data_IF_491475063776
#
_entry.id   IF_491475063776
#
_cell.length_a   1.000
_cell.length_b   1.000
_cell.length_c   1.000
_cell.angle_alpha   90.00
_cell.angle_beta   90.00
_cell.angle_gamma   90.00
#
_symmetry.space_group_name_H-M   'P 1'
#
loop_
_entity.id
_entity.type
_entity.pdbx_description
1 polymer ?
#
# COMPACT_ATOMS: atom_id res chain seq x y z
N UNK A 1 14.06 17.39 19.57
CA UNK A 1 13.23 17.84 19.10
C UNK A 1 12.63 18.61 17.57
N UNK A 2 13.97 18.64 16.76
CA UNK A 2 13.68 18.32 15.17
C UNK A 2 12.74 17.62 14.44
N UNK A 3 12.85 16.41 14.84
CA UNK A 3 12.02 15.09 14.91
C UNK A 3 10.78 15.34 13.59
N UNK A 4 10.01 15.80 15.17
CA UNK A 4 8.76 15.77 15.11
C UNK A 4 8.40 17.15 14.24
N UNK A 5 9.29 17.77 14.08
CA UNK A 5 9.08 18.76 12.96
C UNK A 5 8.98 18.35 11.22
N UNK A 6 9.80 16.95 11.11
CA UNK A 6 9.71 16.17 9.80
C UNK A 6 8.79 15.86 9.30
N UNK A 7 7.91 14.75 9.90
CA UNK A 7 6.64 13.89 9.74
C UNK A 7 5.97 15.23 9.42
N UNK A 8 5.50 16.14 10.66
CA UNK A 8 4.33 17.07 10.42
C UNK A 8 4.70 17.68 8.60
N UNK A 9 5.91 18.20 8.47
CA UNK A 9 6.26 18.69 7.08
C UNK A 9 5.93 17.73 5.80
N UNK A 10 5.99 16.05 6.13
CA UNK A 10 5.88 15.66 5.15
C UNK A 10 4.30 15.15 4.97
N UNK A 11 4.09 15.19 5.60
CA UNK A 11 2.22 15.01 6.54
C UNK A 11 1.83 16.32 5.26
N UNK A 12 1.89 17.89 5.74
CA UNK A 12 1.72 18.69 5.24
C UNK A 12 1.81 19.08 3.73
N UNK A 13 3.13 18.48 3.05
CA UNK A 13 3.55 18.36 2.13
C UNK A 13 2.68 17.18 1.27
N UNK A 14 2.34 16.30 1.76
CA UNK A 14 1.38 15.07 0.69
C UNK A 14 0.19 15.50 1.34
N UNK A 15 -0.45 16.32 1.97
CA UNK A 15 -2.14 17.37 1.83
C UNK A 15 -1.52 18.29 0.78
N UNK A 16 -0.99 19.14 0.75
CA UNK A 16 -0.25 19.95 0.47
C UNK A 16 -0.50 19.55 -1.51
N UNK A 17 0.49 18.59 -2.01
CA UNK A 17 0.60 17.67 -3.30
C UNK A 17 -0.66 17.20 -3.48
N UNK A 18 -1.76 15.98 -2.82
CA UNK A 18 -3.16 16.18 -2.93
C UNK A 18 -4.15 17.54 -3.00
N UNK A 19 -3.99 18.30 -2.61
CA UNK A 19 -4.40 19.23 -2.70
C UNK A 19 -4.04 20.34 -3.51
N UNK A 20 -3.12 20.25 -4.33
CA UNK A 20 -2.82 20.69 -5.68
C UNK A 20 -2.87 20.02 -6.87
N UNK A 21 -2.82 18.63 -6.50
CA UNK A 21 -3.64 17.41 -7.68
C UNK A 21 -5.18 17.87 -7.95
N UNK A 22 -5.60 18.16 -6.83
CA UNK A 22 -7.19 17.98 -6.78
C UNK A 22 -7.81 19.97 -7.25
N UNK A 23 -6.31 20.54 -6.81
CA UNK A 23 -6.49 22.09 -7.18
C UNK A 23 -6.79 21.83 -8.76
N UNK A 24 -5.33 21.42 -9.50
CA UNK A 24 -4.89 21.40 -10.69
C UNK A 24 -6.21 21.12 -11.77
N UNK A 25 -7.19 19.64 -11.44
CA UNK A 25 -7.95 19.02 -11.53
C UNK A 25 -9.72 19.89 -11.83
N UNK A 26 -9.45 20.98 -10.48
CA UNK A 26 -10.50 21.93 -10.86
C UNK A 26 -10.27 22.73 -11.18
N UNK A 27 -9.43 23.42 -11.62
CA UNK A 27 -8.47 24.24 -12.12
C UNK A 27 -9.18 24.52 -13.69
N UNK A 28 -8.59 23.32 -14.52
CA UNK A 28 -9.44 22.92 -15.75
C UNK A 28 -10.42 23.06 -15.26
N UNK A 29 -11.63 22.42 -14.68
CA UNK A 29 -12.87 22.25 -14.47
C UNK A 29 -13.50 24.24 -14.76
N UNK A 30 -12.93 24.34 -13.44
CA UNK A 30 -13.31 26.09 -13.88
C UNK A 30 -12.83 27.30 -14.77
N UNK A 31 -11.57 27.26 -15.31
CA UNK A 31 -11.51 27.37 -16.37
C UNK A 31 -12.22 27.63 -17.34
N UNK A 32 -12.72 26.08 -17.83
CA UNK A 32 -13.28 25.78 -18.59
C UNK A 32 -14.98 26.29 -18.16
N UNK A 33 -15.51 26.28 -17.48
CA UNK A 33 -16.75 27.11 -17.05
C UNK A 33 -16.34 28.64 -16.93
N UNK A 34 -15.28 29.34 -16.36
CA UNK A 34 -15.16 30.95 -16.37
C UNK A 34 -15.40 31.40 -18.22
N UNK A 35 -14.24 30.37 -19.23
CA UNK A 35 -14.25 30.75 -20.38
C UNK A 35 -15.60 30.50 -20.97
N UNK A 36 -16.51 29.43 -20.88
CA UNK A 36 -17.73 29.15 -21.43
C UNK A 36 -18.73 30.33 -20.11
N UNK A 37 -18.60 31.22 -19.53
CA UNK A 37 -19.50 32.19 -18.83
C UNK A 37 -19.14 33.38 -19.86
N UNK A 38 -17.74 34.13 -20.03
CA UNK A 38 -17.16 35.30 -20.25
C UNK A 38 -18.10 35.37 -22.10
N UNK A 39 -17.29 33.55 -22.31
CA UNK A 39 -17.09 34.06 -24.17
C UNK A 39 -19.08 34.01 -24.61
N UNK A 40 -19.94 33.06 -23.83
CA UNK A 40 -20.57 32.66 -24.50
C UNK A 40 -22.32 33.29 -23.76
N UNK A 41 -22.30 33.93 -22.73
CA UNK A 41 -23.69 34.44 -22.25
C UNK A 41 -24.45 35.58 -23.46
N UNK A 42 -24.91 35.49 -23.81
CA UNK A 42 -25.79 35.98 -24.86
C UNK A 42 -25.95 35.49 -26.34
N UNK A 43 -25.55 35.31 -27.08
CA UNK A 43 -25.97 34.56 -28.21
C UNK A 43 -26.02 33.09 -28.29
N UNK A 44 -27.70 32.78 -28.80
CA UNK A 44 -27.79 31.32 -29.40
C UNK A 44 -27.71 31.26 -31.03
N UNK A 45 -26.94 31.87 -31.62
CA UNK A 45 -26.33 31.11 -32.69
C UNK A 45 -25.69 29.80 -33.25
N UNK A 46 -26.02 29.01 -33.98
CA UNK A 46 -25.79 27.23 -33.92
C UNK A 46 -24.25 27.42 -34.22
N UNK A 47 -23.19 28.81 -34.25
CA UNK A 47 -21.77 28.61 -33.97
C UNK A 47 -21.50 28.53 -32.99
N UNK A 48 -22.05 29.25 -32.25
CA UNK A 48 -21.32 28.74 -30.48
C UNK A 48 -21.93 28.09 -30.05
N UNK A 49 -22.76 27.17 -30.10
CA UNK A 49 -22.94 25.45 -29.80
C UNK A 49 -21.78 24.99 -30.53
N UNK A 50 -21.76 24.88 -31.45
CA UNK A 50 -20.30 24.25 -31.88
C UNK A 50 -19.24 24.88 -31.73
N UNK A 51 -18.96 25.92 -31.39
CA UNK A 51 -17.48 25.96 -30.68
C UNK A 51 -17.76 25.78 -29.39
N UNK A 52 -18.94 26.00 -28.38
CA UNK A 52 -18.57 25.02 -26.88
C UNK A 52 -18.41 23.51 -27.38
N UNK A 53 -19.11 22.87 -28.22
CA UNK A 53 -18.75 21.15 -28.45
C UNK A 53 -17.26 21.03 -28.51
N UNK A 54 -17.09 21.97 -29.74
CA UNK A 54 -15.10 21.70 -29.98
C UNK A 54 -14.11 21.76 -28.88
N UNK A 55 -15.08 22.86 -28.20
CA UNK A 55 -13.59 23.67 -26.52
C UNK A 55 -14.08 22.25 -25.89
N UNK A 56 -15.37 21.40 -25.53
CA UNK A 56 -15.44 20.82 -24.72
C UNK A 56 -15.02 19.34 -24.72
N UNK A 57 -14.70 18.85 -26.32
CA UNK A 57 -14.00 17.73 -26.74
C UNK A 57 -12.77 17.68 -26.74
N UNK A 58 -12.34 19.48 -27.18
CA UNK A 58 -10.34 19.06 -27.14
C UNK A 58 -10.16 19.41 -24.96
N UNK A 59 -11.18 20.08 -24.49
CA UNK A 59 -10.60 19.41 -22.82
C UNK A 59 -10.43 18.48 -22.62
N UNK A 60 -11.81 17.51 -22.78
CA UNK A 60 -12.20 15.85 -22.68
C UNK A 60 -10.48 15.05 -23.06
N UNK A 61 -10.24 15.40 -24.49
CA UNK A 61 -8.65 15.06 -25.42
C UNK A 61 -7.48 15.31 -24.35
N UNK A 62 -7.34 16.64 -24.15
CA UNK A 62 -6.08 17.05 -23.40
C UNK A 62 -6.01 16.59 -22.06
N UNK A 63 -6.88 15.80 -21.47
CA UNK A 63 -7.00 15.31 -19.91
C UNK A 63 -6.88 13.41 -20.11
N UNK A 64 -7.61 13.36 -21.16
CA UNK A 64 -7.19 11.68 -21.66
C UNK A 64 -6.31 11.50 -22.25
N UNK A 65 -5.07 12.43 -22.60
CA UNK A 65 -3.98 12.17 -23.13
C UNK A 65 -2.90 12.43 -21.84
N UNK A 66 -2.74 12.98 -21.03
CA UNK A 66 -2.00 13.07 -20.11
C UNK A 66 -1.92 12.27 -19.13
N UNK A 67 -3.53 11.83 -18.65
CA UNK A 67 -3.50 10.69 -17.83
C UNK A 67 -2.74 9.39 -18.87
N UNK A 68 -3.01 8.91 -20.26
CA UNK A 68 -2.32 8.13 -20.74
C UNK A 68 -1.28 8.08 -21.11
N UNK A 69 -0.72 9.33 -20.98
CA UNK A 69 0.69 9.30 -20.72
C UNK A 69 1.54 8.99 -19.99
N UNK A 70 0.73 9.57 -18.28
CA UNK A 70 1.51 8.66 -16.78
C UNK A 70 0.95 7.83 -16.72
N UNK A 71 -0.08 6.89 -17.10
CA UNK A 71 -0.15 5.86 -17.21
C UNK A 71 1.08 4.71 -18.05
N UNK A 72 1.39 5.37 -18.78
CA UNK A 72 1.88 4.54 -19.74
C UNK A 72 3.16 4.90 -19.59
N UNK A 73 3.86 5.47 -18.85
CA UNK A 73 5.13 6.19 -18.59
C UNK A 73 5.44 5.52 -16.90
N UNK A 74 4.78 5.04 -16.80
CA UNK A 74 4.13 4.07 -15.45
C UNK A 74 4.58 2.75 -15.44
N UNK A 75 5.47 2.46 -16.57
CA UNK A 75 5.66 1.10 -17.09
C UNK A 75 6.72 0.59 -15.65
N UNK A 76 7.20 0.97 -14.62
CA UNK A 76 7.49 0.88 -13.60
C UNK A 76 6.80 0.47 -12.60
N UNK A 77 6.61 -0.95 -12.44
CA UNK A 77 6.31 -1.73 -11.45
C UNK A 77 5.21 -1.10 -10.20
N UNK A 78 5.29 0.42 -9.82
CA UNK A 78 4.65 0.64 -8.95
C UNK A 78 3.22 0.66 -9.45
N UNK A 79 2.55 0.03 -9.23
CA UNK A 79 0.85 0.11 -9.59
C UNK A 79 0.22 1.32 -8.59
N UNK A 80 0.22 2.35 -9.05
CA UNK A 80 -0.98 3.64 -8.51
C UNK A 80 -1.87 2.83 -8.62
N UNK A 81 -2.71 2.24 -6.97
CA UNK A 81 -4.14 1.83 -7.34
C UNK A 81 -4.76 3.19 -7.29
N UNK A 82 -5.11 3.80 -8.16
CA UNK A 82 -6.35 4.45 -8.49
C UNK A 82 -7.21 3.93 -8.64
N UNK A 83 -8.07 3.91 -7.49
CA UNK A 83 -9.44 3.03 -7.89
C UNK A 83 -10.11 3.60 -9.12
N UNK A 84 -11.13 2.83 -9.83
CA UNK A 84 -11.04 3.54 -11.60
C UNK A 84 -12.78 4.41 -11.18
N UNK A 85 -12.95 4.19 -9.76
CA UNK A 85 -14.21 4.82 -9.27
C UNK A 85 -13.85 6.55 -9.95
N UNK A 86 -12.82 7.10 -9.00
CA UNK A 86 -12.59 8.12 -9.40
C UNK A 86 -12.11 8.80 -10.76
N UNK A 87 -11.91 7.93 -11.66
CA UNK A 87 -11.87 8.19 -12.88
C UNK A 87 -13.28 8.69 -13.53
N UNK A 88 -14.30 7.16 -13.26
CA UNK A 88 -15.34 7.38 -13.64
C UNK A 88 -16.53 7.93 -12.82
N UNK A 89 -16.32 8.70 -11.80
CA UNK A 89 -17.34 9.40 -11.88
C UNK A 89 -16.59 11.48 -12.14
N UNK A 90 -15.48 11.38 -12.61
CA UNK A 90 -15.31 12.74 -13.29
C UNK A 90 -15.61 13.04 -14.39
N UNK A 91 -15.64 11.35 -15.38
CA UNK A 91 -16.20 12.04 -16.65
C UNK A 91 -17.85 11.79 -16.48
N UNK A 92 -18.54 11.29 -15.77
CA UNK A 92 -19.61 11.68 -15.67
C UNK A 92 -20.53 12.51 -15.17
N UNK A 93 -19.26 13.29 -14.28
CA UNK A 93 -20.00 14.76 -13.54
C UNK A 93 -19.30 15.90 -15.11
N UNK A 94 -18.45 15.61 -15.77
CA UNK A 94 -18.13 16.31 -16.90
C UNK A 94 -19.50 16.37 -17.98
N UNK A 95 -20.53 14.93 -17.99
CA UNK A 95 -20.94 14.54 -19.05
C UNK A 95 -22.54 15.22 -18.16
N UNK A 96 -22.78 15.41 -17.15
CA UNK A 96 -24.09 15.51 -16.91
C UNK A 96 -23.78 17.26 -16.70
N UNK A 97 -22.64 17.65 -16.50
CA UNK A 97 -22.47 19.10 -16.61
C UNK A 97 -22.79 19.89 -18.29
N UNK A 98 -22.38 18.89 -18.90
CA UNK A 98 -22.76 19.25 -20.29
C UNK A 98 -24.51 19.59 -20.45
N UNK A 99 -24.97 18.11 -19.89
CA UNK A 99 -26.17 18.15 -20.06
C UNK A 99 -26.82 19.37 -19.54
N UNK A 100 -26.65 19.62 -18.10
CA UNK A 100 -27.68 20.67 -17.75
C UNK A 100 -27.20 21.85 -17.93
N UNK A 101 -25.91 22.32 -19.04
CA UNK A 101 -25.70 23.24 -19.48
C UNK A 101 -26.60 23.78 -20.99
N UNK A 102 -27.04 22.38 -21.53
CA UNK A 102 -28.19 22.81 -22.46
C UNK A 102 -29.29 23.29 -22.43
N UNK A 103 -29.62 23.48 -20.98
CA UNK A 103 -30.77 24.08 -19.62
C UNK A 103 -30.91 25.35 -19.18
N UNK A 104 -29.88 26.18 -19.10
CA UNK A 104 -29.44 27.51 -18.51
C UNK A 104 -29.94 27.60 -17.40
N UNK A 105 -29.59 26.78 -16.39
CA UNK A 105 -30.11 26.83 -15.41
C UNK A 105 -28.60 27.21 -14.61
N UNK A 106 -28.97 28.07 -14.38
CA UNK A 106 -27.24 29.28 -13.68
C UNK A 106 -27.19 28.21 -11.99
N UNK A 107 -28.68 27.99 -11.38
CA UNK A 107 -28.50 27.17 -10.06
C UNK A 107 -27.90 25.84 -9.72
N UNK A 108 -27.82 25.23 -10.82
CA UNK A 108 -27.15 23.96 -10.51
C UNK A 108 -25.90 23.92 -10.66
N UNK A 109 -25.32 24.66 -11.50
CA UNK A 109 -23.84 24.78 -11.39
C UNK A 109 -23.18 24.82 -9.83
N UNK A 110 -24.06 25.93 -9.20
CA UNK A 110 -23.46 26.07 -7.64
C UNK A 110 -23.97 25.20 -6.86
N UNK A 111 -24.94 24.47 -7.42
CA UNK A 111 -24.89 23.05 -6.85
C UNK A 111 -24.10 22.18 -6.84
N UNK A 112 -23.64 21.92 -8.06
CA UNK A 112 -22.85 20.76 -8.35
C UNK A 112 -21.39 21.07 -8.05
N UNK A 113 -20.92 22.35 -8.13
CA UNK A 113 -19.72 22.96 -8.03
C UNK A 113 -19.65 22.77 -5.96
N UNK A 114 -20.95 23.02 -5.11
CA UNK A 114 -20.67 22.50 -3.84
C UNK A 114 -20.74 20.94 -3.68
N UNK A 115 -21.20 19.90 -4.09
CA UNK A 115 -21.44 19.00 -3.95
C UNK A 115 -19.71 18.58 -4.28
N UNK A 116 -19.46 18.71 -5.04
CA UNK A 116 -17.89 18.42 -5.37
C UNK A 116 -16.70 18.86 -4.43
N UNK A 117 -17.00 20.34 -3.64
CA UNK A 117 -16.22 20.95 -2.57
C UNK A 117 -16.22 20.23 -1.88
N UNK A 118 -17.78 20.00 -0.82
CA UNK A 118 -17.92 18.79 -0.49
C UNK A 118 -17.01 17.83 -0.10
N UNK A 119 -17.23 16.87 -1.70
CA UNK A 119 -17.01 15.55 -2.11
C UNK A 119 -14.87 15.38 -1.51
N UNK A 120 -14.51 16.62 -1.77
CA UNK A 120 -13.46 16.88 -1.65
C UNK A 120 -12.59 16.77 -0.52
N UNK A 121 -13.29 17.45 0.46
CA UNK A 121 -13.30 18.04 2.21
C UNK A 121 -13.84 16.14 2.62
N UNK A 122 -14.67 15.65 2.13
CA UNK A 122 -14.87 14.38 2.92
C UNK A 122 -13.61 13.14 2.61
N UNK A 123 -13.49 13.37 1.23
CA UNK A 123 -11.81 12.86 0.80
C UNK A 123 -10.82 13.37 1.51
N UNK A 124 -10.47 14.38 2.07
CA UNK A 124 -9.38 14.72 2.37
C UNK A 124 -9.40 14.52 4.23
N UNK A 125 -10.31 14.37 4.80
CA UNK A 125 -11.00 13.68 6.35
C UNK A 125 -10.52 12.80 5.88
N UNK A 126 -10.99 12.04 5.55
CA UNK A 126 -11.20 10.36 5.33
C UNK A 126 -9.19 9.86 5.23
N UNK A 127 -8.70 10.61 3.98
CA UNK A 127 -7.40 10.64 4.01
C UNK A 127 -6.62 10.86 5.30
N UNK A 128 -6.96 12.18 5.93
CA UNK A 128 -6.15 12.69 7.60
C UNK A 128 -6.67 11.63 8.17
N UNK A 129 -7.75 11.04 8.64
CA UNK A 129 -8.05 10.07 9.89
C UNK A 129 -7.49 9.15 9.21
N UNK A 130 -6.91 8.04 8.03
CA UNK A 130 -6.38 6.85 8.06
C UNK A 130 -4.80 7.18 8.19
N UNK A 131 -4.51 8.76 8.10
CA UNK A 131 -3.08 9.04 8.39
C UNK A 131 -3.11 9.07 9.85
N UNK A 132 -3.89 9.91 10.63
CA UNK A 132 -3.67 10.01 12.30
C UNK A 132 -4.07 8.70 13.08
N UNK A 133 -4.69 7.78 12.25
CA UNK A 133 -5.07 6.53 12.52
C UNK A 133 -3.41 5.51 12.84
N UNK A 134 -2.76 5.89 12.40
CA UNK A 134 -1.56 5.42 12.22
C UNK A 134 -0.17 6.10 13.57
N UNK A 135 -0.23 5.96 14.15
CA UNK A 135 0.32 6.20 15.60
C UNK A 135 1.47 7.14 15.40
N UNK A 136 1.73 8.12 15.20
CA UNK A 136 3.04 8.77 14.49
C UNK A 136 4.19 9.13 15.75
N UNK A 137 3.07 8.53 17.03
CA UNK A 137 4.02 9.83 18.49
C UNK A 137 5.33 8.91 18.49
N UNK A 138 5.48 7.49 18.28
CA UNK A 138 6.42 6.26 18.21
C UNK A 138 7.54 6.54 17.04
N UNK A 139 7.38 6.59 15.89
CA UNK A 139 8.06 6.55 14.91
C UNK A 139 9.12 7.78 14.31
N UNK A 140 10.20 7.72 14.92
CA UNK A 140 11.40 8.85 14.41
C UNK A 140 12.13 8.02 13.02
N UNK A 141 11.34 9.00 12.35
CA UNK A 141 11.28 8.71 10.78
C UNK A 141 12.28 9.43 10.40
N UNK A 142 13.44 9.02 10.37
CA UNK A 142 15.01 9.59 9.93
C UNK A 142 14.93 10.27 8.54
N UNK A 143 15.12 11.20 8.50
CA UNK A 143 15.61 12.42 7.46
C UNK A 143 16.21 11.56 6.11
N UNK A 144 17.33 10.16 6.42
CA UNK A 144 18.17 9.45 5.40
C UNK A 144 17.07 8.21 4.66
N UNK A 145 15.88 8.05 5.58
CA UNK A 145 15.29 7.25 5.08
C UNK A 145 14.44 7.59 4.00
N UNK A 146 14.20 8.86 4.20
CA UNK A 146 13.22 9.34 2.95
C UNK A 146 14.12 9.95 1.49
N UNK A 147 15.22 10.23 2.07
CA UNK A 147 16.19 10.68 1.01
C UNK A 147 16.51 9.55 0.33
N UNK A 148 16.65 8.02 1.09
CA UNK A 148 17.10 7.13 0.26
C UNK A 148 15.89 6.63 -0.53
N UNK A 149 14.69 6.90 -0.38
CA UNK A 149 13.52 6.48 -0.86
C UNK A 149 13.39 7.93 -2.18
N UNK A 150 13.60 9.02 -2.01
CA UNK A 150 13.96 10.22 -3.05
C UNK A 150 14.66 9.69 -4.31
N UNK A 151 15.74 9.50 -4.01
CA UNK A 151 17.37 9.02 -4.47
C UNK A 151 17.17 7.90 -5.30
N UNK A 152 16.36 6.63 -4.91
CA UNK A 152 16.35 5.67 -5.73
C UNK A 152 15.46 5.92 -6.23
N UNK A 153 14.23 6.79 -6.14
CA UNK A 153 13.34 7.33 -7.94
C UNK A 153 14.27 7.91 -8.71
N UNK A 154 15.16 8.55 -8.92
CA UNK A 154 16.03 9.44 -9.81
C UNK A 154 17.71 9.16 -10.14
N UNK A 155 17.97 7.87 -9.94
CA UNK A 155 18.88 6.99 -10.39
C UNK A 155 18.52 5.80 -11.23
N UNK A 156 18.25 6.04 -12.16
CA UNK A 156 18.60 4.67 -13.06
C UNK A 156 19.43 5.26 -14.48
N UNK A 157 20.72 5.24 -13.75
CA UNK A 157 21.66 5.13 -15.52
C UNK A 157 22.86 4.51 -14.83
N UNK A 158 23.73 3.56 -15.41
CA UNK A 158 25.08 3.14 -14.97
C UNK A 158 26.26 2.49 -13.67
N UNK A 159 25.89 0.94 -14.21
CA UNK A 159 27.36 0.62 -13.73
C UNK A 159 28.09 1.16 -12.33
N UNK A 160 28.06 0.48 -11.12
CA UNK A 160 28.96 0.58 -10.10
C UNK A 160 29.30 -1.29 -10.22
N UNK A 161 30.84 -1.45 -10.32
CA UNK A 161 31.22 -3.04 -9.93
C UNK A 161 31.32 -2.68 -8.03
N UNK A 162 30.63 -3.72 -7.91
CA UNK A 162 30.39 -3.89 -6.12
C UNK A 162 31.98 -4.98 -5.69
N UNK A 163 32.58 -4.63 -5.61
CA UNK A 163 33.92 -5.80 -5.01
C UNK A 163 34.48 -4.83 -4.06
N UNK A 164 34.43 -4.09 -3.71
CA UNK A 164 35.77 -3.07 -2.37
C UNK A 164 35.04 -2.11 -1.63
N UNK A 165 33.38 -2.70 -1.35
CA UNK A 165 33.37 -1.87 0.44
C UNK A 165 32.63 -2.98 1.52
N UNK A 166 33.12 -3.44 1.78
CA UNK A 166 33.45 -4.41 3.02
C UNK A 166 34.40 -4.18 3.77
N UNK A 167 33.93 -3.29 4.30
CA UNK A 167 34.83 -2.58 5.62
C UNK A 167 34.32 -0.96 5.95
N UNK A 168 33.91 -1.29 7.11
CA UNK A 168 33.20 0.19 7.66
C UNK A 168 31.83 0.31 7.68
N UNK A 169 31.07 -0.16 8.33
CA UNK A 169 30.07 -0.04 9.27
C UNK A 169 30.53 -0.31 10.39
N UNK A 170 30.91 0.70 11.17
CA UNK A 170 31.08 0.45 12.75
C UNK A 170 29.33 0.65 13.56
N UNK A 171 29.45 -0.56 14.36
CA UNK A 171 28.48 -0.46 15.40
C UNK A 171 28.52 0.50 16.42
N UNK A 172 27.16 1.51 15.96
CA UNK A 172 26.56 2.26 16.56
C UNK A 172 25.67 1.03 17.67
N UNK A 173 26.43 0.78 18.85
CA UNK A 173 25.57 0.11 19.92
C UNK A 173 24.78 0.67 20.55
N UNK A 174 23.40 0.49 20.23
CA UNK A 174 22.35 0.85 21.05
C UNK A 174 22.39 0.27 22.06
N UNK A 175 22.41 1.06 23.17
CA UNK A 175 22.48 0.70 24.50
C UNK A 175 20.65 0.93 24.50
N UNK A 176 19.44 0.29 23.93
CA UNK A 176 18.26 0.30 24.65
C UNK A 176 18.13 -0.43 25.69
N UNK A 177 17.42 0.51 27.02
CA UNK A 177 16.86 -0.12 27.81
C UNK A 177 15.99 -1.12 27.36
N UNK A 178 15.42 -2.36 27.67
CA UNK A 178 14.68 -3.25 27.20
C UNK A 178 13.85 -3.15 28.34
N UNK A 179 12.88 -2.08 28.13
CA UNK A 179 11.47 -2.34 28.67
C UNK A 179 11.22 -3.41 28.36
N UNK A 180 10.36 -4.27 29.55
CA UNK A 180 10.15 -5.88 29.08
C UNK A 180 8.40 -5.30 29.01
N UNK A 181 7.69 -5.50 27.50
CA UNK A 181 6.27 -5.28 27.31
C UNK A 181 5.72 -5.64 28.32
N UNK A 182 4.66 -5.51 29.14
CA UNK A 182 3.81 -5.72 29.45
C UNK A 182 2.51 -6.02 28.90
N UNK A 183 2.32 -7.39 28.19
CA UNK A 183 1.23 -7.64 27.23
C UNK A 183 -0.45 -7.76 28.08
N UNK A 184 -0.08 -8.37 29.33
CA UNK A 184 -1.13 -8.47 30.03
C UNK A 184 -2.34 -7.50 30.41
N UNK A 185 -1.99 -6.18 30.07
CA UNK A 185 -2.60 -5.20 30.12
C UNK A 185 -3.49 -4.51 28.38
N UNK A 186 -2.98 -5.12 27.52
CA UNK A 186 -3.94 -4.89 26.04
C UNK A 186 -4.89 -6.01 26.01
N UNK A 187 -6.05 -4.80 25.50
CA UNK A 187 -7.20 -5.76 24.82
C UNK A 187 -7.11 -6.87 23.60
N UNK A 188 -8.10 -7.86 24.22
CA UNK A 188 -7.96 -9.17 22.78
C UNK A 188 -8.05 -9.07 21.68
N UNK A 189 -8.45 -8.07 21.10
CA UNK A 189 -8.79 -7.39 19.94
C UNK A 189 -7.42 -6.90 19.33
N UNK A 190 -6.60 -6.46 20.00
CA UNK A 190 -5.31 -5.52 19.85
C UNK A 190 -4.47 -6.36 19.62
N UNK A 191 -4.26 -6.97 20.97
CA UNK A 191 -3.34 -8.28 20.98
C UNK A 191 -2.03 -8.33 19.96
N UNK A 192 -3.19 -9.27 19.36
CA UNK A 192 -1.92 -9.86 18.41
C UNK A 192 -1.48 -8.51 17.16
N UNK A 193 -1.74 -7.77 16.47
CA UNK A 193 -1.13 -6.17 16.14
C UNK A 193 -0.23 -5.64 17.02
N UNK A 194 -0.66 -5.81 18.25
CA UNK A 194 0.54 -4.91 19.20
C UNK A 194 1.78 -5.66 19.35
N UNK A 195 1.47 -7.38 19.32
CA UNK A 195 2.78 -8.08 19.43
C UNK A 195 3.51 -8.29 17.94
N UNK A 196 3.25 -8.03 16.61
CA UNK A 196 3.08 -8.22 15.47
C UNK A 196 4.00 -6.57 15.38
N UNK A 197 3.58 -5.72 15.64
CA UNK A 197 4.19 -3.97 15.34
C UNK A 197 5.50 -4.01 16.33
N UNK A 198 5.67 -4.35 18.14
CA UNK A 198 6.76 -5.11 18.30
C UNK A 198 7.68 -5.82 17.89
N UNK A 199 7.58 -6.61 17.23
CA UNK A 199 8.19 -7.42 16.52
C UNK A 199 8.87 -7.09 15.43
N UNK A 200 7.84 -6.13 14.66
CA UNK A 200 8.24 -5.61 13.79
C UNK A 200 9.17 -4.75 13.94
N UNK A 201 8.96 -3.33 14.91
CA UNK A 201 10.10 -2.67 15.76
C UNK A 201 11.61 -2.94 16.06
N UNK A 202 11.11 -4.16 16.72
CA UNK A 202 12.65 -4.88 16.80
C UNK A 202 13.58 -5.44 15.58
N UNK A 203 12.76 -5.85 14.41
CA UNK A 203 13.15 -5.93 13.14
C UNK A 203 14.34 -5.17 12.75
N UNK A 204 12.91 -3.92 13.05
CA UNK A 204 13.31 -2.27 11.90
C UNK A 204 13.56 -2.68 10.61
N UNK A 205 14.46 -2.04 9.86
CA UNK A 205 15.10 -2.54 8.77
C UNK A 205 15.56 -3.30 8.27
N UNK A 206 15.52 -3.91 9.09
CA UNK A 206 16.87 -5.31 8.74
C UNK A 206 16.10 -6.27 8.20
N UNK A 207 16.51 -7.38 7.32
CA UNK A 207 15.67 -8.02 6.33
C UNK A 207 16.55 -9.32 5.56
N UNK A 208 15.98 -10.27 5.67
CA UNK A 208 16.31 -11.39 5.41
C UNK A 208 17.62 -11.86 6.39
N UNK A 209 18.76 -12.39 6.05
CA UNK A 209 19.78 -13.45 7.44
C UNK A 209 19.53 -12.38 8.65
N UNK A 210 19.72 -10.84 8.68
CA UNK A 210 19.86 -10.07 10.33
C UNK A 210 18.00 -10.83 10.30
N UNK A 211 16.68 -10.30 9.52
CA UNK A 211 15.61 -10.53 10.36
C UNK A 211 15.39 -11.98 10.68
N UNK A 212 16.31 -13.15 10.45
CA UNK A 212 16.10 -14.74 10.64
C UNK A 212 16.77 -14.90 11.81
N UNK A 213 18.20 -13.97 12.01
CA UNK A 213 18.32 -14.00 13.40
C UNK A 213 17.82 -13.15 14.38
N UNK A 214 16.93 -12.27 13.91
CA UNK A 214 15.81 -11.24 15.26
C UNK A 214 15.20 -12.46 15.44
N UNK A 215 14.43 -13.04 14.80
CA UNK A 215 13.28 -14.31 15.42
C UNK A 215 13.84 -15.21 15.97
N UNK A 216 15.20 -15.65 15.91
CA UNK A 216 15.46 -17.20 16.30
C UNK A 216 15.74 -16.78 17.95
N UNK A 217 16.06 -15.36 17.99
CA UNK A 217 16.26 -15.04 19.70
C UNK A 217 15.12 -14.54 20.61
N UNK A 218 13.98 -14.12 19.45
CA UNK A 218 12.71 -14.13 20.06
C UNK A 218 12.41 -14.80 20.27
N UNK A 219 11.39 -14.97 21.57
CA UNK A 219 10.40 -15.58 22.39
C UNK A 219 9.57 -16.00 21.30
N UNK A 220 9.72 -18.01 21.44
CA UNK A 220 9.11 -18.39 20.42
C UNK A 220 7.47 -18.59 20.17
N UNK A 221 6.98 -17.93 21.55
CA UNK A 221 5.28 -17.51 20.88
C UNK A 221 5.24 -16.34 19.93
N UNK A 222 5.37 -14.97 20.99
CA UNK A 222 5.74 -13.91 19.95
C UNK A 222 6.66 -14.39 18.01
N UNK A 223 7.35 -15.19 17.97
CA UNK A 223 7.89 -15.47 16.91
C UNK A 223 6.88 -15.98 15.98
N UNK A 224 5.84 -17.17 17.01
CA UNK A 224 4.70 -17.47 16.02
C UNK A 224 3.84 -16.95 15.80
N UNK A 225 3.71 -16.07 16.78
CA UNK A 225 2.35 -14.78 16.64
C UNK A 225 2.98 -14.26 14.93
N UNK A 226 4.49 -13.33 14.92
CA UNK A 226 4.49 -12.44 13.77
C UNK A 226 4.87 -13.66 12.87
N UNK A 227 5.16 -14.47 12.59
CA UNK A 227 4.92 -15.11 11.08
C UNK A 227 3.70 -15.62 11.21
N UNK A 228 2.76 -16.07 11.37
CA UNK A 228 1.27 -16.48 11.32
C UNK A 228 0.73 -15.02 11.18
N UNK A 229 0.94 -13.83 11.67
CA UNK A 229 -0.01 -12.62 11.16
C UNK A 229 0.48 -12.12 10.34
N UNK A 230 1.99 -12.09 9.66
CA UNK A 230 2.76 -11.77 8.34
C UNK A 230 1.97 -12.55 7.31
N UNK A 231 1.76 -13.69 7.56
CA UNK A 231 1.16 -14.88 6.67
C UNK A 231 -0.42 -14.34 5.88
N UNK A 232 -1.28 -13.97 7.39
CA UNK A 232 -2.71 -13.38 7.29
C UNK A 232 -2.46 -11.98 6.40
N UNK A 233 -2.02 -11.19 6.70
CA UNK A 233 -1.42 -9.87 6.09
C UNK A 233 -0.82 -10.09 4.89
N UNK A 234 -0.56 -11.00 4.35
CA UNK A 234 0.28 -11.31 2.72
C UNK A 234 -0.71 -11.92 2.05
N UNK A 235 -1.47 -12.69 1.97
CA UNK A 235 -2.01 -13.65 1.43
C UNK A 235 -3.45 -12.83 1.59
N UNK A 236 -3.84 -12.42 2.71
CA UNK A 236 -5.28 -11.52 2.50
C UNK A 236 -5.08 -10.21 1.86
N UNK A 237 -3.93 -9.61 1.58
CA UNK A 237 -3.52 -8.70 0.53
C UNK A 237 -3.72 -8.64 -0.94
N UNK A 238 -2.69 -9.99 -1.04
CA UNK A 238 -2.28 -10.01 -2.18
C UNK A 238 -2.09 -11.44 -3.21
N UNK A 239 -2.46 -12.69 -1.87
CA UNK A 239 -3.03 -13.88 -2.57
C UNK A 239 -1.26 -14.53 -1.77
N UNK A 240 -1.13 -15.75 -1.67
CA UNK A 240 0.18 -16.87 -1.72
C UNK A 240 0.98 -15.92 -2.41
N UNK A 241 0.27 -15.45 -4.11
CA UNK A 241 1.93 -15.12 -4.95
C UNK A 241 2.41 -13.77 -4.29
N UNK A 242 1.74 -13.19 -3.72
CA UNK A 242 2.71 -11.79 -2.43
C UNK A 242 3.74 -12.79 -1.43
N UNK A 243 2.97 -13.67 -0.56
CA UNK A 243 3.67 -14.35 0.30
C UNK A 243 5.07 -14.55 -0.01
N UNK A 244 4.69 -16.08 -1.05
CA UNK A 244 5.95 -16.67 -1.67
C UNK A 244 6.58 -15.55 -2.72
N UNK A 245 6.70 -15.29 -3.33
CA UNK A 245 7.49 -14.95 -4.74
C UNK A 245 7.89 -13.13 -4.04
N UNK A 246 7.44 -12.42 -3.30
CA UNK A 246 7.75 -11.00 -2.88
C UNK A 246 7.82 -10.57 -1.62
N UNK A 247 7.85 -11.30 -0.66
CA UNK A 247 7.90 -11.35 0.82
C UNK A 247 8.17 -12.10 1.70
N UNK A 248 6.92 -12.94 2.32
CA UNK A 248 8.18 -13.31 3.75
C UNK A 248 8.02 -14.84 3.57
N UNK A 249 7.86 -15.72 2.49
CA UNK A 249 7.83 -16.81 1.68
C UNK A 249 9.13 -17.86 2.13
N UNK A 250 10.06 -17.16 2.63
CA UNK A 250 11.36 -18.02 2.86
C UNK A 250 11.40 -17.94 4.14
N UNK A 251 10.34 -17.81 5.16
CA UNK A 251 9.95 -18.86 6.50
C UNK A 251 8.60 -19.59 6.45
N UNK A 252 8.34 -19.74 5.41
CA UNK A 252 7.25 -21.09 5.00
C UNK A 252 7.50 -22.27 5.75
N UNK A 253 8.31 -22.30 6.23
CA UNK A 253 8.82 -23.57 6.56
C UNK A 253 8.54 -23.60 8.55
N UNK A 254 9.19 -22.10 8.88
CA UNK A 254 8.85 -22.03 10.42
C UNK A 254 7.55 -21.84 10.74
N UNK A 255 6.45 -21.02 9.43
CA UNK A 255 4.96 -20.56 9.36
C UNK A 255 4.57 -21.91 9.90
N UNK A 256 4.87 -22.96 8.97
CA UNK A 256 4.31 -24.25 9.41
C UNK A 256 4.49 -24.80 10.62
N UNK A 257 5.40 -24.98 10.74
CA UNK A 257 6.02 -25.55 12.46
C UNK A 257 4.78 -24.69 13.15
N UNK A 258 4.71 -23.14 13.40
CA UNK A 258 4.05 -22.56 14.21
C UNK A 258 2.50 -22.70 14.18
N UNK A 259 1.92 -23.32 12.68
CA UNK A 259 0.55 -23.60 12.66
C UNK A 259 0.30 -24.85 12.89
N UNK A 260 1.30 -26.04 13.04
CA UNK A 260 1.25 -27.31 13.79
C UNK A 260 0.77 -26.66 15.20
N UNK A 261 1.91 -26.23 16.30
CA UNK A 261 2.06 -25.71 17.24
C UNK A 261 0.58 -25.74 17.76
N UNK A 262 0.18 -24.41 17.61
CA UNK A 262 -1.08 -23.73 17.73
C UNK A 262 -2.33 -24.61 17.08
N UNK A 263 -2.50 -25.44 16.55
CA UNK A 263 -3.06 -26.92 15.97
C UNK A 263 -4.34 -26.37 15.05
N UNK A 264 -3.80 -25.56 14.09
CA UNK A 264 -4.36 -24.48 13.15
C UNK A 264 -4.19 -25.92 12.14
N UNK A 265 -4.43 -27.26 11.89
CA UNK A 265 -4.61 -27.56 10.78
C UNK A 265 -4.58 -27.40 9.48
N UNK A 266 -6.13 -27.02 9.60
CA UNK A 266 -6.61 -26.49 8.14
C UNK A 266 -5.36 -25.51 7.28
N UNK A 267 -5.67 -24.46 8.16
CA UNK A 267 -4.40 -23.79 7.73
C UNK A 267 -3.08 -24.01 7.00
N UNK A 268 -2.67 -24.85 8.00
CA UNK A 268 -1.06 -25.78 7.82
C UNK A 268 -1.19 -26.77 6.61
N UNK A 269 -2.40 -27.63 6.50
CA UNK A 269 -2.61 -28.37 5.09
C UNK A 269 -2.62 -27.43 4.05
N UNK A 270 -3.32 -26.18 3.86
CA UNK A 270 -3.38 -25.41 2.85
C UNK A 270 -2.16 -24.56 2.62
N UNK A 271 -1.46 -24.00 3.50
CA UNK A 271 0.40 -23.40 3.46
C UNK A 271 0.77 -24.84 2.49
N UNK A 272 0.95 -26.11 3.32
CA UNK A 272 1.76 -26.93 2.73
C UNK A 272 1.67 -27.36 1.03
N UNK A 273 -0.02 -27.38 1.01
CA UNK A 273 -0.10 -27.60 -0.25
C UNK A 273 0.23 -26.46 -1.34
N UNK A 274 -0.01 -25.21 -0.69
CA UNK A 274 1.00 -24.00 -1.54
C UNK A 274 1.97 -24.37 -1.62
N UNK A 275 3.02 -24.27 -0.56
CA UNK A 275 4.70 -24.62 -0.64
C UNK A 275 4.84 -25.49 -1.57
N UNK A 276 4.19 -26.48 -1.82
CA UNK A 276 4.73 -27.88 -2.84
C UNK A 276 4.26 -27.35 -4.16
N UNK A 277 3.93 -26.36 -4.45
CA UNK A 277 3.55 -25.49 -5.70
C UNK A 277 5.16 -24.93 -6.26
N UNK A 278 5.29 -24.25 -5.23
CA UNK A 278 6.40 -23.34 -5.42
C UNK A 278 7.77 -23.72 -5.24
N UNK A 279 7.75 -24.91 -4.29
CA UNK A 279 9.08 -25.93 -4.21
C UNK A 279 9.48 -26.38 -4.87
N UNK A 280 10.38 -26.84 -5.75
CA UNK A 280 11.05 -27.36 -6.45
C UNK A 280 11.65 -28.96 -6.04
N UNK A 281 11.62 -29.31 -4.72
CA UNK A 281 12.29 -30.20 -4.27
C UNK A 281 13.65 -30.36 -3.15
N UNK A 282 13.86 -29.04 -3.61
CA UNK A 282 15.12 -28.43 -3.50
C UNK A 282 16.38 -28.45 -1.99
N UNK A 283 15.89 -28.81 -1.14
CA UNK A 283 16.60 -28.57 0.28
C UNK A 283 15.54 -27.10 0.98
N UNK A 284 15.84 -26.90 1.79
CA UNK A 284 15.35 -25.89 2.72
C UNK A 284 16.06 -24.98 2.73
N UNK A 285 17.22 -24.93 2.91
CA UNK A 285 18.57 -23.59 2.73
C UNK A 285 18.42 -22.92 1.41
N UNK A 286 18.54 -24.24 0.39
CA UNK A 286 18.38 -23.85 -1.34
C UNK A 286 16.89 -23.13 -1.49
N UNK A 287 16.12 -23.21 -0.85
CA UNK A 287 14.60 -22.50 -1.30
C UNK A 287 14.67 -20.94 -0.39
N UNK A 288 15.39 -20.99 0.61
CA UNK A 288 15.54 -19.79 1.49
C UNK A 288 16.85 -18.87 0.71
N UNK A 289 17.63 -19.32 0.29
CA UNK A 289 18.40 -18.61 -0.22
C UNK A 289 17.74 -18.39 -1.84
N UNK A 290 17.12 -18.99 -2.40
CA UNK A 290 16.14 -18.29 -3.91
C UNK A 290 15.18 -17.28 -3.40
N UNK A 291 14.84 -17.18 -2.52
CA UNK A 291 13.97 -16.24 -2.00
C UNK A 291 14.33 -15.03 -1.55
N UNK A 292 15.52 -15.03 -1.03
CA UNK A 292 16.14 -14.14 -0.57
C UNK A 292 16.69 -13.45 -1.78
N UNK A 293 17.26 -13.92 -3.25
CA UNK A 293 17.72 -13.59 -4.27
C UNK A 293 16.40 -13.48 -5.11
N UNK A 294 15.74 -12.23 -5.04
CA UNK A 294 14.52 -11.51 -5.60
C UNK A 294 14.70 -11.67 -7.22
N UNK A 295 16.02 -11.82 -7.95
CA UNK A 295 16.30 -11.65 -9.20
C UNK A 295 16.22 -13.57 -9.85
N UNK A 296 16.13 -14.24 -8.78
CA UNK A 296 15.70 -15.67 -9.64
C UNK A 296 14.02 -16.13 -9.28
N UNK A 297 13.40 -15.27 -8.89
CA UNK A 297 12.15 -15.90 -9.19
C UNK A 297 11.24 -14.91 -10.24
N UNK A 298 11.56 -16.70 -11.34
CA UNK A 298 10.88 -16.23 -12.35
C UNK A 298 9.19 -16.48 -12.19
N UNK A 299 8.76 -15.19 -12.72
CA UNK A 299 7.12 -14.99 -12.65
C UNK A 299 6.37 -16.36 -13.07
N UNK A 300 5.37 -17.20 -11.85
CA UNK A 300 5.32 -18.54 -12.52
C UNK A 300 4.32 -18.11 -13.41
N UNK A 301 4.17 -19.36 -14.14
CA UNK A 301 3.56 -20.03 -15.58
C UNK A 301 1.88 -19.59 -14.59
N UNK A 302 0.76 -19.06 -15.59
CA UNK A 302 -0.29 -18.85 -15.44
C UNK A 302 -1.23 -19.86 -14.98
N UNK A 303 -0.89 -20.68 -14.65
CA UNK A 303 -1.57 -22.46 -14.03
C UNK A 303 -0.99 -22.25 -12.96
N UNK A 304 0.17 -21.79 -12.48
CA UNK A 304 0.22 -21.39 -10.81
C UNK A 304 -0.44 -20.85 -10.58
N UNK A 305 -0.32 -19.54 -11.03
CA UNK A 305 -1.60 -18.66 -10.28
C UNK A 305 -2.75 -19.23 -10.21
N UNK A 306 -3.86 -19.72 -11.26
CA UNK A 306 -4.96 -20.38 -10.71
C UNK A 306 -5.30 -21.70 -9.62
N UNK A 307 -4.17 -22.15 -9.58
CA UNK A 307 -3.84 -22.99 -8.73
C UNK A 307 -3.68 -22.26 -6.90
N UNK A 308 -3.24 -21.66 -6.73
CA UNK A 308 -3.00 -20.25 -5.50
C UNK A 308 -4.26 -19.60 -5.21
N UNK A 309 -4.88 -19.19 -6.41
CA UNK A 309 -5.89 -18.41 -5.69
C UNK A 309 -7.57 -19.26 -5.67
N UNK A 310 -7.33 -20.41 -5.60
CA UNK A 310 -8.35 -21.69 -4.95
C UNK A 310 -7.72 -22.03 -3.71
N UNK A 311 -6.39 -21.69 -3.44
CA UNK A 311 -5.66 -21.63 -1.92
C UNK A 311 -6.16 -20.59 -1.14
N UNK A 312 -6.40 -19.76 -1.94
CA UNK A 312 -6.49 -18.45 -1.30
C UNK A 312 -7.72 -17.96 -0.56
N UNK A 313 -8.89 -18.44 -1.22
CA UNK A 313 -10.17 -18.54 -0.98
C UNK A 313 -10.15 -19.79 0.13
N UNK A 314 -9.61 -20.27 0.32
CA UNK A 314 -10.00 -21.48 1.12
C UNK A 314 -9.17 -20.97 2.34
N UNK A 315 -8.17 -20.04 1.92
CA UNK A 315 -7.08 -19.60 3.20
C UNK A 315 -8.02 -18.55 4.16
N UNK A 316 -8.95 -17.68 3.37
CA UNK A 316 -9.47 -16.68 3.82
C UNK A 316 -11.03 -17.14 4.57
N UNK A 317 -11.23 -18.44 4.59
CA UNK A 317 -12.10 -19.08 5.31
C UNK A 317 -11.64 -19.07 6.50
N UNK A 318 -10.62 -19.31 6.81
CA UNK A 318 -9.97 -19.40 7.96
C UNK A 318 -9.17 -18.16 9.13
N UNK A 319 -9.26 -17.32 8.45
CA UNK A 319 -8.39 -16.05 8.90
C UNK A 319 -8.97 -16.10 10.49
N UNK A 320 -10.85 -15.78 10.59
CA UNK A 320 -10.65 -15.23 11.84
C UNK A 320 -10.66 -16.35 12.99
N UNK A 321 -10.27 -17.68 12.61
CA UNK A 321 -10.33 -19.34 13.28
C UNK A 321 -9.11 -18.66 13.74
N UNK A 322 -7.76 -18.35 12.88
CA UNK A 322 -6.80 -18.67 12.96
C UNK A 322 -6.34 -16.82 14.26
N UNK A 323 -7.15 -15.91 13.85
CA UNK A 323 -6.25 -15.00 14.80
C UNK A 323 -6.99 -14.91 16.25
N UNK A 324 -8.33 -15.64 16.45
CA UNK A 324 -8.73 -16.70 17.78
C UNK A 324 -7.44 -17.25 18.18
N UNK A 325 -6.91 -18.38 17.49
CA UNK A 325 -5.82 -19.44 18.08
C UNK A 325 -4.66 -18.59 18.32
N UNK A 326 -4.15 -17.48 17.65
CA UNK A 326 -3.00 -16.53 18.40
C UNK A 326 -3.33 -15.83 19.70
N UNK A 327 -4.45 -15.64 19.98
CA UNK A 327 -5.39 -14.90 21.22
C UNK A 327 -4.97 -15.99 22.14
N UNK A 328 -5.45 -17.42 21.91
CA UNK A 328 -5.15 -18.82 22.79
C UNK A 328 -4.14 -18.54 23.51
N UNK A 329 -3.03 -18.77 22.29
CA UNK A 329 -1.34 -18.91 22.21
C UNK A 329 -1.00 -17.98 23.52
N UNK A 330 -0.89 -16.98 23.25
CA UNK A 330 -0.88 -15.59 23.95
C UNK A 330 -0.98 -15.88 25.75
N UNK A 331 -2.43 -16.62 25.95
CA UNK A 331 -3.28 -16.45 27.09
C UNK A 331 -2.86 -17.18 28.01
N UNK A 332 -2.60 -18.35 27.10
CA UNK A 332 -2.71 -19.69 27.83
C UNK A 332 -0.88 -19.52 28.67
N UNK A 333 0.09 -18.82 28.77
CA UNK A 333 1.09 -18.36 29.17
C UNK A 333 0.97 -17.46 30.52
N UNK A 334 -0.24 -16.57 30.21
CA UNK A 334 -0.60 -15.64 31.58
C UNK A 334 -1.38 -15.98 32.60
#
# INVERSE_FOLDING_TARGET
MDNLNLGRKMLLLTLLMNLVKGFVMFSCTILAAIFMVLFFKGNESSGVLIAKIMIATFIIVLKTVSIYKKVNASNNKVRLNFKLESFYLIDLFGIIFLFFFAYDHTVIYLVILGLWLLYAIIKGIISYRSLSSLNLDGLNIDEQFVNGLLNSSQGINNNVNYDDTLDLLEDESYDEDEEELDFTSVEDDHLVTEIYLYVLNKIGNRTGHDEEVILRELDPDLCCVFLIERLILEVTTNGFSQYFYISSGYFAFETIRCLEEIGASSVCSILKEALAFVYDGDSIETYKLKQLDRKLIENPSKQKYEVLDELNKRFSEEEEILHRKLIELIKDRN
#
